data_IF_207553929788
#
_entry.id   IF_207553929788
#
_cell.length_a   1.000
_cell.length_b   1.000
_cell.length_c   1.000
_cell.angle_alpha   90.00
_cell.angle_beta   90.00
_cell.angle_gamma   90.00
#
_symmetry.space_group_name_H-M   'P 1'
#
loop_
_entity.id
_entity.type
_entity.pdbx_description
1 polymer ?
#
# COMPACT_ATOMS: atom_id res chain seq x y z
N UNK A 1 -29.13 66.64 42.18
CA UNK A 1 -30.72 66.96 42.56
C UNK A 1 -31.28 65.45 42.26
N UNK A 2 -31.41 64.09 42.78
CA UNK A 2 -31.54 64.19 44.63
C UNK A 2 -31.34 62.11 44.23
N UNK A 3 -30.14 61.79 45.49
CA UNK A 3 -30.02 61.67 47.25
C UNK A 3 -31.65 61.61 47.89
N UNK A 4 -31.47 59.94 48.44
CA UNK A 4 -31.95 59.23 49.35
C UNK A 4 -31.47 58.27 49.39
N UNK A 5 -30.43 57.66 50.73
CA UNK A 5 -30.59 57.13 51.88
C UNK A 5 -31.93 56.40 52.47
N UNK A 6 -31.63 55.57 53.12
CA UNK A 6 -31.07 54.83 54.23
C UNK A 6 -31.80 53.35 54.67
N UNK A 7 -30.80 52.54 54.80
CA UNK A 7 -31.18 52.30 56.77
C UNK A 7 -31.28 50.10 56.02
N UNK A 8 -29.79 49.81 57.05
CA UNK A 8 -30.01 48.53 57.59
C UNK A 8 -30.82 48.73 58.17
N UNK A 9 -30.38 47.24 58.85
CA UNK A 9 -30.61 46.27 60.07
C UNK A 9 -29.31 45.27 60.42
N UNK A 10 -28.80 45.26 61.51
CA UNK A 10 -28.05 44.87 62.00
C UNK A 10 -27.95 43.79 62.83
N UNK A 11 -26.90 42.99 62.56
CA UNK A 11 -26.88 41.57 63.65
C UNK A 11 -27.89 40.39 64.04
N UNK A 12 -26.94 38.75 63.87
CA UNK A 12 -27.08 38.20 64.99
C UNK A 12 -25.60 37.17 64.43
N UNK A 13 -24.96 37.08 65.48
CA UNK A 13 -23.89 36.24 65.28
C UNK A 13 -24.75 34.52 65.70
N UNK A 14 -24.20 33.39 64.38
CA UNK A 14 -24.08 31.97 64.99
C UNK A 14 -22.79 31.16 65.08
N UNK A 15 -22.20 31.09 65.21
CA UNK A 15 -20.83 30.05 65.04
C UNK A 15 -21.42 28.92 64.70
N UNK A 16 -20.98 28.08 63.28
CA UNK A 16 -20.98 26.84 63.07
C UNK A 16 -19.35 26.18 63.36
N UNK A 17 -19.70 25.09 63.78
CA UNK A 17 -18.58 24.00 64.04
C UNK A 17 -17.69 23.45 62.50
N UNK A 18 -17.02 24.03 62.29
CA UNK A 18 -16.12 22.84 60.83
C UNK A 18 -15.84 21.92 61.42
N UNK A 19 -16.51 20.96 60.82
CA UNK A 19 -15.90 19.43 61.28
C UNK A 19 -15.62 19.34 59.87
N UNK A 20 -14.20 19.10 60.18
CA UNK A 20 -13.37 18.48 58.66
C UNK A 20 -14.00 16.82 58.40
N UNK A 21 -14.29 16.45 57.66
CA UNK A 21 -14.42 15.43 56.83
C UNK A 21 -13.55 15.20 55.66
N UNK A 22 -12.19 14.65 55.53
CA UNK A 22 -11.26 14.23 54.61
C UNK A 22 -12.09 13.61 53.83
N UNK A 23 -11.82 13.91 51.95
CA UNK A 23 -12.43 12.95 50.87
C UNK A 23 -11.13 11.63 51.27
N UNK A 24 -11.33 10.45 51.09
CA UNK A 24 -10.62 9.08 51.41
C UNK A 24 -10.28 9.02 49.92
N UNK A 25 -9.07 9.49 49.76
CA UNK A 25 -8.42 8.61 48.55
C UNK A 25 -8.32 7.49 48.24
N UNK A 26 -9.32 7.10 47.49
CA UNK A 26 -9.48 5.48 46.83
C UNK A 26 -8.92 5.63 45.99
N UNK A 27 -7.75 5.08 45.82
CA UNK A 27 -6.70 4.53 45.17
C UNK A 27 -7.01 3.50 44.26
N UNK A 28 -7.76 3.52 43.47
CA UNK A 28 -7.99 2.63 42.76
C UNK A 28 -7.01 2.26 41.73
N UNK A 29 -6.03 1.26 41.69
CA UNK A 29 -4.89 1.25 40.74
C UNK A 29 -5.41 0.48 39.64
N UNK A 30 -5.99 1.00 38.75
CA UNK A 30 -6.56 0.65 37.34
C UNK A 30 -5.12 0.54 36.92
N UNK A 31 -4.62 -0.59 36.40
CA UNK A 31 -3.42 -0.95 35.85
C UNK A 31 -4.22 -0.73 33.92
N UNK A 32 -3.89 0.33 34.04
CA UNK A 32 -3.84 0.35 32.45
C UNK A 32 -2.77 0.17 31.76
N UNK A 33 -2.81 -1.46 31.09
CA UNK A 33 -1.42 -1.66 30.41
C UNK A 33 -1.73 -1.28 29.05
N UNK A 34 -0.82 0.10 29.65
CA UNK A 34 0.18 1.09 28.41
C UNK A 34 1.14 0.13 27.57
N UNK A 35 0.50 -0.57 26.56
CA UNK A 35 1.44 -1.13 25.99
C UNK A 35 2.04 -0.41 24.90
N UNK A 36 3.16 0.17 24.73
CA UNK A 36 4.13 1.15 24.48
C UNK A 36 3.72 0.64 23.06
N UNK A 37 3.39 1.51 21.76
CA UNK A 37 3.17 1.53 20.53
C UNK A 37 3.88 1.18 19.98
N UNK A 38 5.62 1.68 20.17
CA UNK A 38 6.65 1.00 20.00
C UNK A 38 6.62 -0.26 19.87
N UNK A 39 5.82 -1.73 21.22
CA UNK A 39 5.90 -2.39 21.43
C UNK A 39 4.84 -3.49 20.54
N UNK A 40 4.06 -2.79 20.52
CA UNK A 40 2.63 -2.70 19.16
C UNK A 40 3.17 -3.04 18.00
N UNK A 41 3.71 -1.89 17.45
CA UNK A 41 4.54 -1.97 15.93
C UNK A 41 5.92 -3.48 16.01
N UNK A 42 6.44 -3.38 17.00
CA UNK A 42 7.47 -4.60 17.11
C UNK A 42 7.08 -5.70 16.82
N UNK A 43 5.84 -5.97 17.57
CA UNK A 43 5.17 -7.51 17.46
C UNK A 43 4.66 -7.31 15.86
N UNK A 44 4.09 -6.63 15.56
CA UNK A 44 3.15 -6.49 14.08
C UNK A 44 4.53 -6.71 13.16
N UNK A 45 5.82 -5.87 12.96
CA UNK A 45 6.81 -5.97 12.23
C UNK A 45 7.54 -7.87 12.61
N UNK A 46 7.59 -8.27 13.32
CA UNK A 46 7.82 -9.64 13.55
C UNK A 46 6.72 -10.66 13.01
N UNK A 47 5.27 -10.36 13.22
CA UNK A 47 4.65 -11.18 12.15
C UNK A 47 4.51 -11.04 10.92
N UNK A 48 4.59 -9.95 10.53
CA UNK A 48 4.69 -9.42 8.84
C UNK A 48 6.10 -10.60 8.11
N UNK A 49 7.05 -10.44 9.28
CA UNK A 49 8.24 -10.91 8.88
C UNK A 49 8.24 -12.63 8.71
N UNK A 50 7.17 -13.08 9.47
CA UNK A 50 6.89 -14.78 8.89
C UNK A 50 5.66 -14.92 7.78
N UNK A 51 5.00 -14.06 7.27
CA UNK A 51 4.77 -13.71 6.17
C UNK A 51 4.99 -14.71 4.81
N UNK A 52 4.71 -15.56 4.08
CA UNK A 52 5.25 -16.72 3.33
C UNK A 52 3.64 -16.28 2.03
N UNK A 53 4.45 -15.37 0.89
CA UNK A 53 3.02 -15.24 -0.18
C UNK A 53 2.72 -16.63 -0.91
N UNK A 54 1.81 -16.87 -0.91
CA UNK A 54 1.14 -17.92 -2.08
C UNK A 54 2.06 -18.65 -2.41
N UNK A 55 2.11 -19.72 -3.21
CA UNK A 55 2.75 -20.22 -4.49
C UNK A 55 2.23 -19.52 -6.05
N UNK A 56 3.07 -18.13 -6.55
CA UNK A 56 2.40 -17.88 -7.46
C UNK A 56 1.97 -18.42 -8.71
N UNK A 57 1.06 -19.23 -8.88
CA UNK A 57 0.49 -19.80 -9.88
C UNK A 57 0.59 -19.22 -11.32
N UNK A 58 1.52 -17.88 -11.54
CA UNK A 58 1.43 -17.33 -12.78
C UNK A 58 2.48 -16.54 -13.18
N UNK A 59 3.74 -16.41 -12.13
CA UNK A 59 4.88 -15.87 -12.03
C UNK A 59 5.93 -16.84 -12.03
N UNK A 60 6.51 -17.93 -11.84
CA UNK A 60 7.36 -18.50 -11.08
C UNK A 60 7.86 -20.11 -11.95
N UNK A 61 7.95 -19.49 -13.55
CA UNK A 61 8.22 -20.96 -14.31
C UNK A 61 9.92 -20.08 -14.84
N UNK A 62 10.53 -19.69 -13.88
CA UNK A 62 11.78 -19.26 -14.36
C UNK A 62 13.13 -19.12 -13.33
N UNK A 63 13.18 -20.29 -12.43
CA UNK A 63 14.42 -20.61 -11.92
C UNK A 63 14.71 -21.91 -12.08
N UNK A 64 16.24 -21.45 -12.73
CA UNK A 64 16.99 -22.78 -12.63
C UNK A 64 17.15 -23.28 -14.31
N UNK A 65 17.55 -22.98 -15.83
CA UNK A 65 18.04 -23.97 -16.29
C UNK A 65 20.17 -22.92 -16.65
N UNK A 66 20.47 -23.96 -15.43
CA UNK A 66 21.98 -23.75 -15.52
C UNK A 66 22.55 -24.44 -16.86
N UNK A 67 23.37 -23.63 -17.42
CA UNK A 67 24.39 -24.15 -19.06
C UNK A 67 24.31 -25.48 -18.96
N UNK A 68 24.30 -25.95 -19.91
CA UNK A 68 25.04 -27.28 -20.71
C UNK A 68 25.20 -27.23 -22.13
N UNK A 69 25.58 -26.17 -22.76
CA UNK A 69 26.31 -26.27 -23.84
C UNK A 69 27.09 -27.67 -24.11
N UNK A 70 27.14 -28.69 -24.47
CA UNK A 70 28.32 -29.90 -25.38
C UNK A 70 27.43 -29.80 -26.60
N UNK A 71 28.47 -28.84 -27.19
CA UNK A 71 28.83 -28.93 -28.51
C UNK A 71 28.90 -31.15 -29.16
N UNK A 72 28.09 -30.89 -30.48
CA UNK A 72 28.38 -32.29 -31.53
C UNK A 72 28.32 -31.95 -32.93
N UNK A 73 29.36 -31.76 -33.73
CA UNK A 73 29.20 -31.63 -34.84
C UNK A 73 28.48 -33.00 -35.61
N UNK A 74 27.32 -32.50 -36.62
CA UNK A 74 27.26 -33.41 -37.17
C UNK A 74 26.97 -32.85 -39.22
N UNK A 75 27.81 -32.71 -39.82
CA UNK A 75 28.23 -32.33 -40.99
C UNK A 75 27.44 -33.20 -42.10
N UNK A 76 26.42 -33.08 -42.77
CA UNK A 76 26.21 -33.58 -44.33
C UNK A 76 26.04 -32.73 -45.20
N UNK A 77 26.60 -32.72 -46.76
CA UNK A 77 26.71 -31.90 -47.91
C UNK A 77 25.73 -32.91 -48.62
N UNK A 78 25.00 -31.70 -49.26
CA UNK A 78 24.19 -32.10 -50.54
C UNK A 78 23.54 -30.34 -51.18
N UNK A 79 24.70 -30.29 -52.69
CA UNK A 79 24.45 -29.39 -53.09
C UNK A 79 23.00 -29.28 -54.04
N UNK A 80 22.47 -28.80 -54.16
CA UNK A 80 22.27 -28.15 -55.43
C UNK A 80 20.96 -26.67 -55.23
N UNK A 81 21.06 -25.45 -55.83
CA UNK A 81 21.23 -23.71 -55.57
C UNK A 81 19.76 -23.70 -56.16
N UNK A 82 19.16 -22.81 -55.72
CA UNK A 82 18.13 -21.76 -56.24
C UNK A 82 18.44 -20.87 -55.13
N UNK A 83 18.62 -19.11 -55.33
CA UNK A 83 19.21 -18.37 -55.18
C UNK A 83 17.62 -17.70 -54.62
N UNK A 84 17.01 -17.40 -53.52
CA UNK A 84 16.17 -16.78 -52.84
C UNK A 84 16.88 -16.63 -51.34
N UNK A 85 17.10 -14.71 -51.54
CA UNK A 85 16.87 -13.75 -50.43
C UNK A 85 16.26 -13.86 -49.45
N UNK A 86 16.26 -15.35 -48.51
CA UNK A 86 15.97 -15.34 -47.16
C UNK A 86 16.49 -14.49 -46.50
N UNK A 87 15.59 -13.23 -46.10
CA UNK A 87 15.88 -12.23 -44.99
C UNK A 87 15.43 -13.10 -43.51
N UNK A 88 16.81 -13.19 -42.69
CA UNK A 88 16.10 -14.05 -41.47
C UNK A 88 14.77 -13.75 -40.85
N UNK A 89 13.98 -14.55 -41.26
CA UNK A 89 12.47 -14.29 -39.96
C UNK A 89 13.30 -14.50 -39.02
N UNK A 90 12.68 -13.76 -37.64
CA UNK A 90 12.98 -13.71 -36.68
C UNK A 90 12.43 -14.58 -36.05
N UNK A 91 13.28 -15.59 -35.45
CA UNK A 91 12.32 -17.35 -34.82
C UNK A 91 12.24 -16.96 -33.49
N UNK A 92 11.83 -16.40 -33.07
CA UNK A 92 11.55 -16.38 -31.57
C UNK A 92 10.32 -14.80 -31.40
N UNK A 93 8.77 -15.65 -30.90
CA UNK A 93 8.28 -14.68 -30.32
C UNK A 93 8.94 -13.86 -29.11
N UNK A 94 9.00 -13.08 -29.17
CA UNK A 94 10.11 -12.11 -27.71
C UNK A 94 9.19 -12.55 -26.43
N UNK A 95 9.76 -13.22 -25.66
CA UNK A 95 8.85 -13.98 -24.45
C UNK A 95 8.95 -12.21 -23.45
N UNK A 96 7.75 -12.53 -23.07
CA UNK A 96 7.07 -11.03 -23.12
C UNK A 96 7.67 -11.42 -21.68
N UNK A 97 8.33 -10.15 -21.28
CA UNK A 97 8.73 -9.52 -19.74
C UNK A 97 8.29 -8.58 -18.95
N UNK A 98 7.32 -8.70 -18.27
CA UNK A 98 6.35 -7.68 -17.92
C UNK A 98 7.15 -6.26 -17.36
N UNK A 99 7.34 -5.40 -17.41
CA UNK A 99 7.65 -3.96 -16.61
C UNK A 99 7.32 -4.81 -15.40
N UNK A 100 8.76 -4.11 -14.50
CA UNK A 100 8.57 -4.20 -12.94
C UNK A 100 7.96 -2.65 -12.77
N UNK A 101 7.58 -2.97 -11.32
CA UNK A 101 7.52 -2.13 -10.45
C UNK A 101 7.14 -2.41 -9.21
N UNK A 102 7.27 -1.11 -7.93
CA UNK A 102 7.05 -1.89 -6.73
C UNK A 102 6.74 -0.66 -5.91
N UNK A 103 5.84 -0.91 -5.04
CA UNK A 103 5.06 0.33 -4.22
C UNK A 103 4.92 -0.12 -2.84
N UNK A 104 5.35 0.98 -1.93
CA UNK A 104 5.29 1.21 -0.40
C UNK A 104 4.09 1.12 0.59
N UNK A 105 3.78 -0.04 0.74
CA UNK A 105 2.67 0.43 1.76
C UNK A 105 3.25 0.63 3.43
N UNK A 106 3.43 1.71 3.67
CA UNK A 106 4.02 2.22 4.58
C UNK A 106 3.27 2.38 5.65
N UNK A 107 2.88 1.50 7.07
CA UNK A 107 2.57 1.32 7.87
C UNK A 107 2.78 2.00 9.31
N UNK A 108 1.77 2.87 9.94
CA UNK A 108 2.37 3.24 11.07
C UNK A 108 1.23 3.30 12.28
N UNK A 109 1.43 3.67 13.46
CA UNK A 109 0.32 4.01 14.31
C UNK A 109 -0.06 5.21 14.23
N UNK A 110 -1.25 5.57 14.08
CA UNK A 110 -1.85 6.56 14.52
C UNK A 110 -2.23 7.35 15.56
N UNK A 111 -2.73 8.65 15.78
CA UNK A 111 -3.18 8.93 17.32
C UNK A 111 -4.17 7.98 18.24
N UNK A 112 -4.72 7.19 17.20
CA UNK A 112 -5.88 6.85 18.03
C UNK A 112 -5.31 5.53 18.34
N UNK A 113 -4.22 5.21 17.97
CA UNK A 113 -3.68 3.02 18.20
C UNK A 113 -4.32 2.16 16.92
N UNK A 114 -4.68 2.95 16.15
CA UNK A 114 -5.29 2.34 14.68
C UNK A 114 -4.33 2.32 13.66
N UNK A 115 -4.15 1.09 13.26
CA UNK A 115 -2.80 1.21 11.95
C UNK A 115 -3.77 1.91 11.14
N UNK A 116 -2.44 3.02 10.17
CA UNK A 116 -2.80 3.44 9.49
C UNK A 116 -1.70 3.56 8.08
N UNK A 117 -2.05 3.70 6.60
CA UNK A 117 -1.30 3.70 5.51
C UNK A 117 -1.12 4.81 4.89
N UNK A 118 -0.06 5.08 4.63
CA UNK A 118 0.33 6.70 3.72
C UNK A 118 -0.08 6.33 2.63
N UNK A 119 -0.95 7.25 1.64
CA UNK A 119 -1.03 7.39 0.12
C UNK A 119 -0.74 8.66 -0.13
N UNK A 120 -0.79 8.61 -1.56
CA UNK A 120 -0.60 9.78 -2.27
C UNK A 120 -1.91 9.76 -3.37
N UNK A 121 -2.08 10.99 -3.43
CA UNK A 121 -3.00 11.74 -4.66
C UNK A 121 -2.21 12.23 -5.85
N UNK A 122 -2.08 11.86 -6.93
CA UNK A 122 -1.81 11.84 -7.88
C UNK A 122 -1.91 13.38 -8.70
N UNK A 123 -0.85 14.25 -9.10
CA UNK A 123 -1.09 15.29 -10.24
C UNK A 123 -1.77 15.36 -10.96
N UNK A 124 -2.66 16.32 -10.74
CA UNK A 124 -4.21 16.05 -12.41
C UNK A 124 -3.30 16.72 -13.49
N UNK A 125 -1.81 16.94 -13.57
CA UNK A 125 -0.79 17.28 -14.64
C UNK A 125 -0.57 15.70 -15.56
N UNK A 126 -0.34 14.88 -14.68
CA UNK A 126 0.57 13.71 -15.38
C UNK A 126 -0.48 13.45 -16.62
N UNK A 127 0.13 13.13 -17.45
CA UNK A 127 -0.63 12.31 -18.69
C UNK A 127 -1.29 10.95 -18.56
N UNK A 128 -0.93 10.38 -17.18
CA UNK A 128 -1.75 8.88 -16.73
C UNK A 128 -2.02 9.26 -15.57
N UNK A 129 -2.97 8.35 -15.43
CA UNK A 129 -3.50 8.23 -13.43
C UNK A 129 -3.86 9.71 -12.92
N UNK A 130 -3.85 10.50 -13.67
CA UNK A 130 -4.45 11.95 -13.22
C UNK A 130 -5.16 12.03 -12.17
N UNK A 131 -4.57 12.51 -10.96
CA UNK A 131 -5.63 12.59 -9.93
C UNK A 131 -6.07 11.37 -8.64
N UNK A 132 -5.69 10.05 -9.79
CA UNK A 132 -5.68 8.96 -8.57
C UNK A 132 -4.98 8.72 -7.37
N UNK A 133 -5.37 8.19 -6.46
CA UNK A 133 -4.97 7.47 -5.16
C UNK A 133 -4.31 6.37 -5.60
N UNK A 134 -2.95 6.64 -5.03
CA UNK A 134 -2.14 5.57 -5.08
C UNK A 134 -1.18 5.20 -3.38
N UNK A 135 -0.43 4.28 -3.54
CA UNK A 135 0.99 4.21 -2.85
C UNK A 135 1.49 4.46 -3.31
N UNK A 136 2.91 5.48 -2.62
CA UNK A 136 3.78 5.78 -2.76
C UNK A 136 4.82 4.87 -3.91
N UNK A 137 5.18 4.75 -5.15
CA UNK A 137 5.96 3.89 -5.84
C UNK A 137 5.94 3.98 -7.28
N UNK A 138 6.46 3.23 -7.58
CA UNK A 138 6.81 3.35 -9.31
C UNK A 138 7.55 2.20 -9.90
N UNK A 139 8.38 2.46 -11.40
CA UNK A 139 9.22 1.81 -11.76
C UNK A 139 10.27 1.41 -11.24
N UNK A 140 10.74 -0.13 -11.75
CA UNK A 140 12.20 -0.57 -11.20
C UNK A 140 13.03 0.07 -12.51
N UNK A 141 14.11 0.70 -11.65
CA UNK A 141 15.30 1.52 -12.60
C UNK A 141 16.75 0.90 -12.69
N UNK A 142 17.95 0.53 -13.14
CA UNK A 142 18.61 0.16 -13.00
C UNK A 142 19.38 -0.05 -12.36
N UNK A 143 19.66 0.52 -11.46
CA UNK A 143 20.20 0.91 -10.15
C UNK A 143 19.86 -0.02 -9.07
N UNK A 144 18.35 -0.33 -9.11
CA UNK A 144 17.52 -0.36 -7.87
C UNK A 144 17.70 -2.03 -7.96
N UNK A 145 18.71 -2.65 -6.74
CA UNK A 145 19.15 -3.63 -6.86
C UNK A 145 18.23 -5.00 -6.08
N UNK A 146 16.47 -4.18 -6.03
CA UNK A 146 15.80 -5.15 -5.41
C UNK A 146 14.33 -4.50 -5.43
N UNK A 147 12.83 -4.67 -5.18
CA UNK A 147 11.89 -4.38 -5.16
C UNK A 147 11.90 -3.21 -3.82
N UNK A 148 12.26 -3.43 -3.00
CA UNK A 148 12.50 -2.36 -1.81
C UNK A 148 13.16 -0.95 -1.86
N UNK A 149 14.07 -1.53 -2.70
CA UNK A 149 15.14 -0.36 -3.30
C UNK A 149 14.48 0.65 -4.19
N UNK A 150 13.31 -0.18 -5.03
CA UNK A 150 12.64 0.40 -6.17
C UNK A 150 12.02 1.36 -4.91
N UNK A 151 10.62 1.04 -4.08
CA UNK A 151 9.61 1.31 -3.86
C UNK A 151 10.46 2.43 -2.67
N UNK A 152 11.58 2.34 -2.14
CA UNK A 152 11.72 3.55 -1.29
C UNK A 152 12.26 4.94 -1.82
N UNK A 153 12.94 4.31 -3.00
CA UNK A 153 13.54 5.72 -3.73
C UNK A 153 12.38 6.37 -3.84
N UNK A 154 11.39 5.75 -4.55
CA UNK A 154 10.15 6.12 -5.12
C UNK A 154 9.40 7.09 -3.92
N UNK A 155 9.74 6.21 -2.85
CA UNK A 155 8.88 7.15 -1.38
C UNK A 155 9.84 8.24 -1.17
N UNK A 156 10.74 8.39 -1.07
CA UNK A 156 11.82 9.18 -1.32
C UNK A 156 11.67 10.11 -1.99
N UNK A 157 11.15 10.32 -3.62
CA UNK A 157 11.26 11.25 -4.78
C UNK A 157 9.89 11.70 -4.21
N UNK A 158 8.65 11.07 -4.41
CA UNK A 158 7.38 11.26 -4.24
C UNK A 158 7.04 12.46 -2.86
N UNK A 159 7.77 11.86 -1.92
CA UNK A 159 6.76 12.32 -0.56
C UNK A 159 7.67 12.62 0.38
N UNK A 160 9.32 12.49 0.09
CA UNK A 160 10.35 13.14 0.64
C UNK A 160 10.79 11.86 2.02
N UNK A 161 10.22 10.72 2.16
CA UNK A 161 9.98 10.02 2.99
C UNK A 161 11.66 9.11 3.24
N UNK A 162 12.67 9.68 3.95
CA UNK A 162 13.56 9.27 4.33
C UNK A 162 13.42 7.43 4.13
N UNK A 163 14.39 6.47 3.70
CA UNK A 163 14.21 5.47 3.77
C UNK A 163 14.56 4.83 5.24
N UNK A 164 15.57 5.41 5.57
CA UNK A 164 15.69 5.07 7.28
C UNK A 164 14.97 4.72 8.45
N UNK A 165 13.68 5.95 8.10
CA UNK A 165 12.83 5.62 8.54
C UNK A 165 11.69 4.31 8.83
N UNK A 166 12.15 3.56 7.46
CA UNK A 166 11.28 2.88 7.47
C UNK A 166 11.44 1.29 7.64
N UNK A 167 11.17 0.30 8.32
CA UNK A 167 11.37 -0.77 8.49
C UNK A 167 11.10 -1.93 7.63
N UNK A 168 11.75 -2.34 6.44
CA UNK A 168 11.23 -2.97 5.82
C UNK A 168 10.89 -4.15 5.92
N UNK A 169 9.71 -5.05 6.49
CA UNK A 169 9.19 -6.63 7.01
C UNK A 169 9.03 -7.53 6.20
N UNK A 170 8.07 -7.07 5.00
CA UNK A 170 8.27 -8.26 4.34
C UNK A 170 7.58 -7.66 2.46
N UNK A 171 7.35 -8.52 1.65
CA UNK A 171 6.37 -8.71 0.66
C UNK A 171 5.35 -9.32 -0.09
N UNK A 172 4.40 -8.27 -0.42
CA UNK A 172 3.20 -9.69 -0.67
C UNK A 172 3.29 -10.07 -2.48
N UNK A 173 2.55 -11.09 -2.98
CA UNK A 173 2.99 -11.57 -3.67
C UNK A 173 2.61 -10.53 -5.01
N UNK A 174 3.15 -10.57 -5.99
CA UNK A 174 2.72 -9.67 -7.39
C UNK A 174 1.52 -9.61 -7.88
N UNK A 175 0.92 -8.06 -8.05
CA UNK A 175 -0.11 -7.62 -8.74
C UNK A 175 0.15 -7.63 -9.91
N UNK A 176 -0.86 -7.57 -10.99
CA UNK A 176 -0.42 -7.37 -12.21
C UNK A 176 -1.95 -6.05 -12.84
N UNK A 177 -1.04 -4.96 -13.26
CA UNK A 177 -2.03 -3.77 -13.73
C UNK A 177 -2.46 -4.33 -14.74
N UNK A 178 -3.75 -2.87 -15.29
CA UNK A 178 -4.44 -3.09 -16.54
C UNK A 178 -3.32 -3.13 -17.63
N UNK A 179 -1.83 -2.53 -17.34
CA UNK A 179 -1.02 -2.05 -18.08
C UNK A 179 0.16 -3.35 -18.15
N UNK A 180 -0.11 -4.28 -18.03
CA UNK A 180 0.63 -5.62 -17.77
C UNK A 180 2.11 -5.42 -17.20
N UNK A 181 2.26 -4.11 -15.78
CA UNK A 181 3.37 -3.91 -15.27
C UNK A 181 3.28 -4.58 -13.92
N UNK A 182 4.35 -5.27 -13.79
CA UNK A 182 4.04 -6.44 -12.61
C UNK A 182 4.19 -5.41 -11.02
N UNK A 183 3.70 -5.29 -10.33
CA UNK A 183 3.93 -4.69 -9.14
C UNK A 183 4.40 -5.39 -7.90
N UNK A 184 5.01 -4.96 -7.19
CA UNK A 184 5.39 -5.85 -6.26
C UNK A 184 5.12 -4.90 -5.06
N UNK A 185 4.40 -5.10 -4.39
CA UNK A 185 3.91 -4.28 -2.66
C UNK A 185 4.26 -4.32 -1.43
N UNK A 186 5.81 -3.80 -1.16
CA UNK A 186 6.79 -3.75 0.02
C UNK A 186 6.01 -3.70 0.91
N UNK A 187 5.87 -4.20 2.12
CA UNK A 187 5.60 -3.85 3.30
C UNK A 187 6.17 -3.26 4.24
N UNK A 188 6.18 -1.65 4.65
CA UNK A 188 7.49 -1.21 5.95
C UNK A 188 6.61 -0.91 7.04
N UNK A 189 6.90 -0.45 8.03
CA UNK A 189 6.45 -0.34 8.98
C UNK A 189 7.89 1.22 9.80
N UNK A 190 7.17 2.10 9.49
CA UNK A 190 7.20 3.59 10.01
C UNK A 190 7.00 3.77 11.73
N UNK A 191 7.96 3.07 12.08
CA UNK A 191 8.22 3.63 13.38
C UNK A 191 7.56 4.72 14.60
N UNK A 192 8.21 5.80 14.14
CA UNK A 192 7.93 7.18 15.34
C UNK A 192 7.57 7.97 13.29
N UNK A 193 6.26 7.93 13.11
CA UNK A 193 5.36 9.03 12.95
C UNK A 193 5.59 10.49 13.05
N UNK A 194 6.32 10.94 14.04
CA UNK A 194 6.76 12.17 14.16
C UNK A 194 8.08 12.33 13.46
N UNK A 195 8.84 11.82 13.22
CA UNK A 195 9.67 11.61 12.57
C UNK A 195 9.95 12.43 11.07
N UNK A 196 8.44 11.70 10.34
CA UNK A 196 8.10 11.94 9.10
C UNK A 196 7.37 12.87 8.84
N UNK A 197 7.76 14.10 7.99
CA UNK A 197 7.12 15.36 7.45
C UNK A 197 7.73 15.22 6.32
N UNK A 198 6.14 15.44 5.18
CA UNK A 198 6.07 14.91 3.87
C UNK A 198 6.33 16.46 3.23
N UNK A 199 7.29 15.78 2.63
CA UNK A 199 7.51 17.10 1.35
C UNK A 199 7.04 16.51 -0.37
N UNK A 200 5.79 16.79 -0.11
CA UNK A 200 5.35 16.19 -1.65
C UNK A 200 6.10 16.73 -2.97
N UNK A 201 7.14 16.28 -4.28
CA UNK A 201 7.12 16.29 -5.65
C UNK A 201 6.02 17.63 -6.16
N UNK A 202 5.97 18.17 -6.23
CA UNK A 202 4.57 18.92 -6.59
C UNK A 202 4.22 18.61 -8.37
N UNK A 203 5.45 18.08 -8.83
CA UNK A 203 5.30 17.08 -10.59
C UNK A 203 4.41 16.28 -10.35
N UNK A 204 4.69 15.10 -9.20
CA UNK A 204 3.75 14.32 -9.40
C UNK A 204 2.97 14.24 -8.16
N UNK A 205 2.90 14.37 -6.85
CA UNK A 205 2.03 14.38 -5.68
C UNK A 205 0.94 15.98 -5.82
N UNK A 206 -0.10 15.63 -5.74
CA UNK A 206 -0.76 17.02 -5.24
C UNK A 206 -1.14 16.88 -3.72
N UNK A 207 -1.64 15.84 -3.19
CA UNK A 207 -1.26 15.48 -1.79
C UNK A 207 -0.80 13.85 -1.16
N UNK A 208 -0.36 14.53 0.07
CA UNK A 208 -0.06 13.31 0.90
C UNK A 208 -1.22 13.10 1.93
N UNK A 209 -1.54 11.95 2.61
CA UNK A 209 -2.39 11.68 3.18
C UNK A 209 -2.27 10.09 3.86
N UNK A 210 -3.42 9.79 5.07
CA UNK A 210 -2.94 8.52 5.48
C UNK A 210 -4.66 7.91 5.17
N UNK A 211 -4.72 6.48 5.47
CA UNK A 211 -6.02 6.03 5.78
C UNK A 211 -6.07 4.86 7.24
N UNK A 212 -6.79 4.50 7.89
CA UNK A 212 -7.04 3.20 8.42
C UNK A 212 -6.71 2.11 7.67
N UNK A 213 -5.78 1.42 7.54
CA UNK A 213 -6.04 0.14 7.07
C UNK A 213 -6.64 -0.60 7.34
N UNK A 214 -7.31 -0.73 7.79
CA UNK A 214 -8.98 -2.00 8.83
C UNK A 214 -10.05 -1.40 7.72
N UNK A 215 -10.08 -0.01 7.10
CA UNK A 215 -11.07 0.11 6.83
C UNK A 215 -11.03 -0.78 5.35
N UNK A 216 -9.84 -0.92 4.65
CA UNK A 216 -10.08 -2.20 3.44
C UNK A 216 -10.69 -3.45 3.93
N UNK A 217 -10.99 -3.97 4.87
CA UNK A 217 -11.92 -5.36 5.35
C UNK A 217 -13.49 -4.73 5.54
N UNK A 218 -13.66 -3.72 5.66
CA UNK A 218 -14.84 -3.30 5.86
C UNK A 218 -15.91 -2.85 4.66
N UNK A 219 -17.43 -3.44 5.08
CA UNK A 219 -18.06 -3.37 4.04
C UNK A 219 -18.50 -1.71 4.01
N UNK A 220 -18.17 -0.92 4.94
CA UNK A 220 -18.81 0.79 5.05
C UNK A 220 -17.80 1.37 3.71
N UNK A 221 -18.63 2.76 3.36
CA UNK A 221 -18.22 3.43 2.58
C UNK A 221 -17.53 2.85 1.60
N UNK A 222 -18.20 1.60 0.64
CA UNK A 222 -17.33 0.55 -0.14
C UNK A 222 -18.54 0.47 -0.91
N UNK A 223 -18.02 0.39 -2.31
CA UNK A 223 -18.89 -0.17 -4.01
C UNK A 223 -17.70 -1.34 -4.76
N UNK A 224 -18.55 -1.68 -5.29
CA UNK A 224 -17.90 -2.77 -6.30
C UNK A 224 -17.97 -2.86 -7.45
N UNK A 225 -17.79 -2.79 -8.51
CA UNK A 225 -18.00 -3.17 -9.59
C UNK A 225 -17.89 -4.50 -10.64
N UNK A 226 -18.60 -5.08 -11.07
CA UNK A 226 -17.93 -6.64 -11.72
C UNK A 226 -17.20 -6.16 -13.31
N UNK A 227 -16.17 -6.49 -13.28
CA UNK A 227 -15.89 -6.60 -14.75
C UNK A 227 -15.22 -7.92 -15.30
N UNK A 228 -14.93 -8.09 -16.60
CA UNK A 228 -14.35 -9.43 -17.44
C UNK A 228 -13.10 -9.17 -18.13
N UNK A 229 -12.54 -9.87 -17.91
CA UNK A 229 -10.79 -9.74 -18.48
C UNK A 229 -10.65 -11.46 -19.09
N UNK A 230 -10.55 -11.43 -20.28
CA UNK A 230 -10.35 -12.84 -21.12
C UNK A 230 -11.36 -13.67 -20.77
N UNK A 231 -12.59 -13.43 -20.58
CA UNK A 231 -13.50 -14.33 -19.83
C UNK A 231 -13.93 -14.24 -18.48
N UNK A 232 -12.80 -14.10 -17.79
CA UNK A 232 -12.60 -14.00 -16.28
C UNK A 232 -13.29 -12.68 -15.72
N UNK A 233 -14.51 -13.11 -15.12
CA UNK A 233 -14.62 -12.10 -14.16
C UNK A 233 -14.10 -11.54 -12.67
N UNK A 234 -13.98 -10.47 -12.38
CA UNK A 234 -13.36 -9.83 -11.45
C UNK A 234 -14.10 -8.75 -10.84
N UNK A 235 -13.89 -8.62 -9.34
CA UNK A 235 -14.44 -7.11 -8.79
C UNK A 235 -14.03 -6.37 -8.82
N UNK A 236 -13.72 -4.91 -9.13
CA UNK A 236 -13.37 -3.66 -8.83
C UNK A 236 -13.80 -3.15 -7.62
N UNK A 237 -13.20 -3.11 -6.29
CA UNK A 237 -13.49 -2.13 -5.46
C UNK A 237 -12.95 -0.74 -5.47
N UNK A 238 -14.03 0.23 -4.42
CA UNK A 238 -14.19 1.55 -4.84
C UNK A 238 -14.36 2.18 -3.29
N UNK A 239 -13.55 2.56 -2.49
CA UNK A 239 -13.73 3.27 -0.78
C UNK A 239 -13.89 4.28 -1.05
N UNK A 240 -14.54 4.97 -0.43
CA UNK A 240 -14.81 6.24 -0.04
C UNK A 240 -14.08 6.83 1.44
N UNK A 241 -13.24 7.88 0.97
CA UNK A 241 -12.82 8.00 2.72
C UNK A 241 -12.19 9.71 2.64
N UNK A 242 -13.03 9.93 3.57
CA UNK A 242 -12.86 11.34 4.09
C UNK A 242 -12.04 11.76 5.18
N UNK A 243 -10.78 12.48 5.19
CA UNK A 243 -10.19 13.17 5.77
C UNK A 243 -9.93 14.71 5.66
N UNK A 244 -9.76 15.08 6.91
CA UNK A 244 -10.35 16.86 7.18
C UNK A 244 -11.70 17.48 5.80
N UNK A 245 -11.32 18.23 4.85
CA UNK A 245 -11.94 18.83 4.22
C UNK A 245 -12.12 18.37 2.93
N UNK A 246 -11.49 16.78 2.64
CA UNK A 246 -10.91 16.07 1.32
C UNK A 246 -11.60 14.73 1.51
N UNK A 247 -12.03 14.74 0.22
CA UNK A 247 -12.76 13.49 -0.22
C UNK A 247 -11.56 12.48 -1.18
N UNK A 248 -11.09 11.58 -0.84
CA UNK A 248 -10.70 10.66 -1.74
C UNK A 248 -11.20 9.06 -1.91
N UNK A 249 -11.33 8.88 -3.14
CA UNK A 249 -11.52 7.57 -3.63
C UNK A 249 -10.64 6.74 -3.81
N UNK A 250 -10.32 5.43 -2.79
CA UNK A 250 -9.28 4.36 -3.60
C UNK A 250 -10.13 3.41 -3.85
N UNK A 251 -9.18 2.94 -5.17
CA UNK A 251 -10.34 1.61 -5.93
C UNK A 251 -9.18 1.43 -6.85
N UNK A 252 -9.45 0.25 -8.04
CA UNK A 252 -8.68 -0.33 -8.43
C UNK A 252 -7.36 -1.19 -8.01
N UNK A 253 -6.70 -0.94 -8.87
CA UNK A 253 -5.09 -1.97 -8.39
C UNK A 253 -4.90 -1.60 -6.82
N UNK A 254 -4.76 -0.08 -6.02
CA UNK A 254 -4.36 0.17 -5.08
C UNK A 254 -5.38 -0.34 -3.90
N UNK A 255 -6.88 -0.30 -4.24
CA UNK A 255 -7.41 -0.91 -3.38
C UNK A 255 -7.31 -2.18 -3.56
N UNK A 256 -7.26 -3.27 -4.42
CA UNK A 256 -6.61 -4.70 -4.36
C UNK A 256 -5.50 -4.77 -3.42
N UNK A 257 -4.35 -4.40 -3.33
CA UNK A 257 -3.34 -4.15 -3.01
C UNK A 257 -3.85 -4.04 -1.21
N UNK A 258 -4.24 -2.82 -1.34
CA UNK A 258 -4.59 -2.71 -0.09
C UNK A 258 -5.27 -3.68 0.95
N UNK A 259 -6.98 -4.13 0.33
CA UNK A 259 -7.67 -5.00 0.57
C UNK A 259 -6.38 -6.79 1.04
N UNK A 260 -5.27 -7.06 0.49
CA UNK A 260 -4.90 -7.56 0.46
C UNK A 260 -3.67 -7.71 1.90
N UNK A 261 -2.80 -6.45 2.03
CA UNK A 261 -2.25 -5.48 2.65
C UNK A 261 -2.89 -5.68 4.08
N UNK A 262 -4.37 -5.26 3.83
CA UNK A 262 -5.10 -5.24 5.37
C UNK A 262 -5.69 -6.65 6.26
N UNK A 263 -5.70 -7.69 4.87
CA UNK A 263 -5.99 -9.14 5.49
C UNK A 263 -4.95 -9.86 6.30
N UNK A 264 -4.05 -9.45 5.62
CA UNK A 264 -2.25 -10.05 5.81
C UNK A 264 -1.41 -9.24 7.33
N UNK A 265 -2.15 -8.12 7.51
CA UNK A 265 -1.73 -7.37 9.04
C UNK A 265 -2.99 -7.87 9.98
N UNK A 266 -4.07 -7.88 9.77
CA UNK A 266 -5.04 -8.17 10.78
C UNK A 266 -5.08 -9.75 10.67
N UNK A 267 -4.88 -10.30 9.99
CA UNK A 267 -4.93 -12.16 10.12
C UNK A 267 -6.27 -12.43 9.49
N UNK A 268 -7.38 -11.59 8.81
CA UNK A 268 -8.72 -12.07 8.70
C UNK A 268 -8.84 -11.63 7.41
N UNK A 269 -9.86 -11.97 6.98
CA UNK A 269 -10.54 -12.08 5.53
C UNK A 269 -11.38 -10.32 5.71
N UNK A 270 -11.48 -9.96 4.39
CA UNK A 270 -12.42 -8.68 4.28
C UNK A 270 -14.15 -9.37 4.59
N UNK A 271 -14.92 -8.22 5.02
CA UNK A 271 -16.23 -8.65 5.06
C UNK A 271 -17.39 -8.56 3.88
N UNK A 272 -16.14 -8.72 2.84
CA UNK A 272 -17.35 -8.92 1.43
C UNK A 272 -16.57 -9.90 0.32
N UNK A 273 -17.04 -10.04 -0.76
CA UNK A 273 -16.02 -10.47 -1.74
C UNK A 273 -15.56 -9.94 -2.67
N UNK A 274 -14.09 -10.48 -2.61
CA UNK A 274 -13.18 -9.68 -3.26
C UNK A 274 -13.06 -9.94 -5.03
N UNK A 275 -13.23 -11.40 -5.14
CA UNK A 275 -13.44 -11.77 -6.10
C UNK A 275 -12.14 -11.07 -7.37
N UNK A 276 -10.68 -11.44 -7.08
CA UNK A 276 -9.67 -11.41 -7.61
C UNK A 276 -9.42 -11.58 -9.19
N UNK A 277 -9.11 -11.00 -9.56
CA UNK A 277 -8.64 -10.85 -11.02
C UNK A 277 -7.23 -12.02 -11.23
N UNK A 278 -7.73 -13.08 -12.26
CA UNK A 278 -6.89 -13.86 -12.54
C UNK A 278 -5.99 -14.07 -13.66
N UNK A 279 -5.23 -12.79 -13.28
CA UNK A 279 -4.28 -12.40 -15.06
C UNK A 279 -3.71 -13.85 -15.61
N UNK A 280 -3.84 -14.34 -16.51
CA UNK A 280 -2.75 -15.10 -16.92
C UNK A 280 -1.96 -14.43 -18.03
N UNK A 281 -1.02 -14.72 -18.52
CA UNK A 281 0.30 -14.15 -19.26
C UNK A 281 0.03 -14.99 -20.48
N UNK A 282 -0.06 -14.43 -21.47
CA UNK A 282 0.24 -14.88 -22.80
C UNK A 282 1.66 -14.97 -22.65
N UNK A 283 2.57 -16.82 -22.58
CA UNK A 283 4.04 -16.96 -22.92
C UNK A 283 4.46 -16.25 -23.66
N UNK A 284 3.36 -16.10 -25.00
CA UNK A 284 4.00 -15.58 -26.25
C UNK A 284 3.10 -14.06 -26.57
N UNK A 285 3.79 -12.92 -26.76
CA UNK A 285 3.61 -11.82 -27.79
C UNK A 285 3.52 -11.50 -28.78
N UNK A 286 2.78 -11.83 -30.15
CA UNK A 286 2.93 -11.39 -31.69
C UNK A 286 2.88 -9.96 -31.92
N UNK A 287 3.68 -9.42 -32.33
CA UNK A 287 3.82 -7.92 -32.85
C UNK A 287 2.24 -7.76 -33.75
N UNK A 288 1.41 -8.39 -33.35
CA UNK A 288 -0.25 -8.07 -33.36
C UNK A 288 -1.19 -8.15 -32.57
N UNK A 289 -1.15 -8.48 -31.10
CA UNK A 289 -1.17 -8.60 -30.05
C UNK A 289 -1.63 -7.57 -29.36
N UNK A 290 -2.37 -7.32 -30.04
CA UNK A 290 -2.89 -5.31 -28.87
C UNK A 290 -4.08 -6.09 -27.96
N UNK A 291 -3.17 -6.19 -26.93
CA UNK A 291 -4.54 -5.93 -25.50
C UNK A 291 -5.41 -4.73 -25.27
N UNK A 292 -6.63 -4.53 -25.48
CA UNK A 292 -7.92 -3.26 -25.51
C UNK A 292 -6.75 -2.67 -24.26
#
# INVERSE_FOLDING_TARGET
MFLLHRRLPSFARTTLLYNLMEPAVTTTTTTSSFVDGSSRLSALAQQLRRYKPPPSSSFDDDAEETQANQETAGKVVSQVGFQESIAPIPKDPERFKPKRAAVLICIFEGDGGDLRVILTKRSSRLSTHSGEVSLPGGKAEEDDKDDWMTATREAEEEIGLDPSLVDVVTYLEPFLSKHLLRVIPVIGILRDKNKFNPIPNPGEVEAVFDAPLEMFLKDENRRSEKREWLGEKYLIHYFDYRTGDKDYMIWGLTAGILIRAASVTYQRPPAFIEQCPKFKYPKMVDKHTYMP
#
